data_IF_652351687968
#
_entry.id   IF_652351687968
#
_cell.length_a   1.000
_cell.length_b   1.000
_cell.length_c   1.000
_cell.angle_alpha   90.00
_cell.angle_beta   90.00
_cell.angle_gamma   90.00
#
_symmetry.space_group_name_H-M   'P 1'
#
loop_
_entity.id
_entity.type
_entity.pdbx_description
1 polymer ?
#
# COMPACT_ATOMS: atom_id res chain seq x y z
N UNK A 1 -25.85 26.34 4.52
CA UNK A 1 -24.77 25.80 4.92
C UNK A 1 -24.57 24.80 3.96
N UNK A 2 -23.70 24.80 4.03
CA UNK A 2 -22.57 24.08 2.14
C UNK A 2 -21.59 22.64 3.14
N UNK A 3 -22.38 21.96 2.40
CA UNK A 3 -21.30 20.36 2.72
C UNK A 3 -19.64 20.93 1.81
N UNK A 4 -18.29 20.07 2.94
CA UNK A 4 -17.20 20.23 2.12
C UNK A 4 -17.42 19.29 0.82
N UNK A 5 -16.12 20.17 0.08
CA UNK A 5 -16.13 19.50 -1.28
C UNK A 5 -15.57 18.16 -1.25
N UNK A 6 -15.40 16.56 -1.51
CA UNK A 6 -15.00 15.65 -1.48
C UNK A 6 -13.77 16.26 -2.51
N UNK A 7 -12.39 16.62 -2.32
CA UNK A 7 -11.38 16.21 -2.91
C UNK A 7 -10.95 15.51 -2.86
N UNK A 8 -11.17 14.17 -3.50
CA UNK A 8 -10.37 13.02 -4.01
C UNK A 8 -11.26 11.90 -5.22
N UNK A 9 -11.02 12.41 -6.32
CA UNK A 9 -10.88 11.67 -7.36
C UNK A 9 -10.40 12.24 -8.82
N UNK A 10 -9.19 11.94 -9.50
CA UNK A 10 -8.79 12.03 -10.36
C UNK A 10 -7.73 11.14 -10.92
N UNK A 11 -7.63 9.69 -11.12
CA UNK A 11 -7.11 9.09 -12.16
C UNK A 11 -8.19 8.02 -12.52
N UNK A 12 -8.33 7.51 -13.62
CA UNK A 12 -8.90 6.55 -14.16
C UNK A 12 -7.72 5.60 -14.34
N UNK A 13 -8.11 3.78 -15.02
CA UNK A 13 -7.27 3.51 -15.52
C UNK A 13 -5.95 2.51 -14.39
N UNK A 14 -5.61 1.21 -14.43
CA UNK A 14 -5.40 0.37 -13.91
C UNK A 14 -3.82 0.12 -13.80
N UNK A 15 -3.45 1.64 -14.07
CA UNK A 15 -1.90 2.05 -13.29
C UNK A 15 -2.47 2.19 -11.46
N UNK A 16 -3.18 2.30 -10.94
CA UNK A 16 -3.07 2.44 -9.24
C UNK A 16 -3.15 0.59 -9.31
N UNK A 17 -4.44 -0.29 -9.72
CA UNK A 17 -3.79 -1.85 -9.78
C UNK A 17 -2.85 -2.47 -9.10
N UNK A 18 -2.26 -1.96 -11.10
CA UNK A 18 -0.47 -2.21 -10.65
C UNK A 18 0.31 -2.17 -9.58
N UNK A 19 0.02 -0.74 -9.22
CA UNK A 19 1.17 -0.03 -8.21
C UNK A 19 0.41 -1.02 -6.64
N UNK A 20 -0.26 -1.08 -6.59
CA UNK A 20 -0.94 -1.75 -5.47
C UNK A 20 -0.39 -3.47 -5.72
N UNK A 21 -0.11 -3.80 -6.61
CA UNK A 21 0.43 -5.53 -6.83
C UNK A 21 1.73 -5.44 -6.41
N UNK A 22 2.38 -4.40 -6.95
CA UNK A 22 4.16 -4.33 -7.23
C UNK A 22 4.66 -4.18 -5.66
N UNK A 23 3.58 -3.20 -4.72
CA UNK A 23 3.65 -3.09 -3.51
C UNK A 23 3.26 -4.00 -2.54
N UNK A 24 2.60 -4.57 -2.87
CA UNK A 24 1.92 -6.11 -2.16
C UNK A 24 2.94 -7.28 -2.65
N UNK A 25 3.85 -7.32 -3.53
CA UNK A 25 4.73 -8.19 -3.65
C UNK A 25 6.26 -8.02 -2.76
N UNK A 26 6.67 -6.61 -3.00
CA UNK A 26 7.74 -6.23 -1.92
C UNK A 26 7.69 -6.05 -0.87
N UNK A 27 6.10 -6.05 -0.03
CA UNK A 27 5.95 -6.51 0.75
C UNK A 27 6.26 -7.91 1.10
N UNK A 28 5.57 -8.82 0.17
CA UNK A 28 6.02 -10.10 0.82
C UNK A 28 7.24 -10.44 0.59
N UNK A 29 7.89 -10.11 -0.52
CA UNK A 29 9.35 -10.95 -0.22
C UNK A 29 10.05 -9.91 0.31
N UNK A 30 9.64 -8.70 1.20
CA UNK A 30 10.56 -8.07 2.22
C UNK A 30 10.35 -9.30 3.67
N UNK A 31 9.02 -9.98 3.71
CA UNK A 31 8.49 -10.27 4.72
C UNK A 31 9.39 -11.92 5.11
N UNK A 32 9.54 -12.12 3.75
CA UNK A 32 10.12 -13.35 3.62
C UNK A 32 11.99 -13.18 3.60
N UNK A 33 12.67 -12.11 3.56
CA UNK A 33 13.57 -12.23 3.52
C UNK A 33 14.00 -12.03 5.15
N UNK A 34 12.64 -11.19 5.78
CA UNK A 34 13.31 -10.90 7.63
C UNK A 34 13.24 -12.53 8.38
N UNK A 35 11.73 -13.52 7.81
CA UNK A 35 11.76 -14.22 8.59
C UNK A 35 13.03 -15.53 7.73
N UNK A 36 13.78 -15.73 6.62
CA UNK A 36 15.00 -15.89 6.58
C UNK A 36 16.02 -16.28 6.74
N UNK A 37 16.07 -14.90 7.60
CA UNK A 37 17.58 -14.21 8.30
C UNK A 37 18.12 -13.00 8.27
N UNK A 38 17.59 -12.30 7.48
CA UNK A 38 17.97 -10.89 6.83
C UNK A 38 18.61 -9.72 8.09
N UNK A 39 19.44 -9.45 8.62
CA UNK A 39 19.85 -8.43 9.42
C UNK A 39 18.89 -7.50 9.90
N UNK A 40 18.44 -8.20 10.67
CA UNK A 40 17.36 -6.64 11.57
C UNK A 40 17.76 -5.56 12.22
N UNK A 41 17.54 -4.89 12.07
CA UNK A 41 18.02 -3.67 13.68
C UNK A 41 17.09 -2.66 13.65
N UNK A 42 16.23 -2.28 14.59
CA UNK A 42 15.25 -1.33 14.03
C UNK A 42 15.97 0.11 14.52
N UNK A 43 16.99 -0.05 14.90
CA UNK A 43 17.72 1.64 15.64
C UNK A 43 18.69 1.68 14.25
N UNK A 44 18.71 1.13 13.18
CA UNK A 44 19.76 1.40 12.04
C UNK A 44 18.92 1.50 10.85
N UNK A 45 19.09 2.92 10.48
CA UNK A 45 17.69 3.06 8.97
C UNK A 45 17.89 2.42 7.78
N UNK A 46 18.84 1.69 7.71
CA UNK A 46 19.00 0.84 6.57
C UNK A 46 18.81 -0.42 7.40
N UNK A 47 18.50 -1.02 8.60
CA UNK A 47 17.73 -2.16 8.66
C UNK A 47 16.87 -2.32 9.71
N UNK A 48 15.91 -1.11 9.30
CA UNK A 48 14.92 -1.19 10.22
C UNK A 48 13.71 -1.40 9.46
N UNK A 49 12.48 -1.14 9.57
CA UNK A 49 11.20 -1.69 8.88
C UNK A 49 10.68 -1.33 7.37
N UNK A 50 11.15 0.20 7.80
CA UNK A 50 10.98 0.76 6.56
C UNK A 50 12.31 0.56 5.54
N UNK A 51 13.53 0.49 6.07
CA UNK A 51 14.95 0.59 5.38
C UNK A 51 14.91 -1.18 4.35
N UNK A 52 14.06 -2.20 5.21
CA UNK A 52 14.29 -3.55 4.72
C UNK A 52 13.22 -3.29 3.23
N UNK A 53 12.18 -2.51 3.93
CA UNK A 53 11.39 -2.30 2.46
C UNK A 53 12.18 -1.66 1.08
N UNK A 54 12.48 -0.32 1.65
CA UNK A 54 13.23 0.13 0.61
C UNK A 54 14.71 -0.67 0.29
N UNK A 55 14.93 -1.09 0.30
CA UNK A 55 15.99 -2.76 0.01
C UNK A 55 15.17 -3.20 -0.81
N UNK A 56 13.94 -3.46 -0.64
CA UNK A 56 13.78 -4.64 -1.74
C UNK A 56 13.26 -4.03 -2.76
N UNK A 57 12.44 -2.57 -3.00
CA UNK A 57 12.04 -1.85 -3.80
C UNK A 57 13.49 -1.35 -4.68
N UNK A 58 14.56 -0.80 -3.84
CA UNK A 58 15.98 0.07 -4.71
C UNK A 58 16.52 -1.00 -4.87
N UNK A 59 16.90 -2.28 -4.35
CA UNK A 59 18.04 -2.54 -4.51
C UNK A 59 19.20 -2.06 -4.03
N UNK A 60 19.33 -1.02 -3.26
CA UNK A 60 20.32 -0.23 -2.47
C UNK A 60 21.01 -1.49 -1.39
N UNK A 61 21.83 -1.34 -0.67
CA UNK A 61 22.12 -1.94 0.45
C UNK A 61 21.53 -1.38 1.39
N UNK A 62 21.89 -2.04 2.67
CA UNK A 62 21.71 -1.60 4.20
C UNK A 62 22.43 -0.42 4.69
N UNK A 63 23.78 -0.29 3.96
CA UNK A 63 24.96 0.80 4.01
C UNK A 63 24.36 2.12 3.21
N UNK A 64 24.33 1.40 2.44
CA UNK A 64 23.77 2.64 1.49
C UNK A 64 22.18 3.58 1.64
N UNK A 65 21.17 2.90 1.75
CA UNK A 65 20.22 3.72 2.83
C UNK A 65 20.87 4.03 3.92
N UNK A 66 21.70 3.66 4.77
CA UNK A 66 21.64 4.36 6.15
C UNK A 66 22.82 5.81 5.74
N UNK A 67 23.21 5.90 4.68
CA UNK A 67 24.45 7.02 4.42
C UNK A 67 23.34 8.09 3.78
N UNK A 68 22.29 7.66 3.27
CA UNK A 68 21.73 8.67 2.78
C UNK A 68 20.84 9.21 4.05
N UNK A 69 20.34 8.34 4.58
CA UNK A 69 19.26 9.07 5.83
C UNK A 69 20.15 9.84 6.77
N UNK A 70 21.79 9.38 6.57
CA UNK A 70 22.73 10.11 7.94
C UNK A 70 22.52 12.11 6.93
N UNK A 71 22.33 12.06 6.12
CA UNK A 71 22.03 13.90 5.54
C UNK A 71 21.22 14.29 6.46
N UNK A 72 20.04 13.84 6.83
CA UNK A 72 18.97 14.39 7.52
C UNK A 72 19.37 13.79 8.71
N UNK A 73 18.50 14.12 10.07
CA UNK A 73 18.56 13.61 11.28
C UNK A 73 17.09 13.58 11.29
N UNK A 74 16.94 12.14 11.86
CA UNK A 74 15.57 11.88 12.29
C UNK A 74 15.78 10.44 11.76
N UNK A 75 14.37 9.53 12.48
CA UNK A 75 13.71 8.59 11.88
C UNK A 75 12.93 8.54 10.41
N UNK A 76 12.49 7.38 9.94
CA UNK A 76 11.43 7.56 8.84
C UNK A 76 10.35 8.53 8.77
N UNK A 77 9.48 8.24 10.11
CA UNK A 77 8.48 9.12 10.46
C UNK A 77 8.77 10.60 10.51
N UNK A 78 10.16 11.02 10.43
CA UNK A 78 10.88 12.73 10.69
C UNK A 78 10.77 12.65 9.16
N UNK A 79 11.93 12.09 8.54
CA UNK A 79 12.48 11.83 7.18
C UNK A 79 11.00 12.42 6.05
N UNK A 80 9.91 11.33 6.24
CA UNK A 80 8.72 12.02 5.37
C UNK A 80 8.36 13.38 5.08
N UNK A 81 8.58 14.04 6.72
CA UNK A 81 7.81 15.50 6.74
C UNK A 81 8.73 16.35 6.23
N UNK A 82 10.18 16.22 6.10
CA UNK A 82 10.82 16.72 4.87
C UNK A 82 10.66 16.75 3.81
N UNK A 83 9.82 15.44 3.30
CA UNK A 83 9.84 14.98 2.07
C UNK A 83 9.83 15.91 0.84
N UNK A 84 10.60 15.96 -0.34
CA UNK A 84 10.28 17.07 -1.72
C UNK A 84 11.27 16.15 -2.71
N UNK A 85 10.31 15.75 -3.77
CA UNK A 85 10.62 15.33 -4.76
C UNK A 85 11.35 16.03 -5.77
N UNK A 86 12.05 17.07 -5.60
CA UNK A 86 12.70 17.98 -6.16
C UNK A 86 14.11 18.57 -5.20
N UNK A 87 14.23 18.28 -4.07
CA UNK A 87 15.06 18.44 -3.36
C UNK A 87 16.63 17.91 -3.61
N UNK A 88 17.18 17.18 -4.48
CA UNK A 88 18.29 16.26 -4.67
C UNK A 88 18.73 15.63 -3.63
N UNK A 89 17.85 15.76 -2.58
CA UNK A 89 18.79 14.58 -1.47
C UNK A 89 18.28 13.28 -2.15
N UNK A 90 19.50 12.56 -1.77
CA UNK A 90 19.38 11.22 -1.85
C UNK A 90 18.40 10.21 -1.24
N UNK A 91 18.01 10.38 0.23
CA UNK A 91 16.88 9.98 0.83
C UNK A 91 15.24 10.24 0.37
N UNK A 92 15.29 11.39 -0.69
CA UNK A 92 13.84 11.21 -0.76
C UNK A 92 13.73 10.96 -2.29
N UNK A 93 14.89 10.18 -2.76
CA UNK A 93 15.00 9.52 -3.96
C UNK A 93 14.43 7.79 -3.15
N UNK A 94 14.57 8.11 -1.88
CA UNK A 94 14.36 6.05 -1.57
C UNK A 94 12.91 6.15 -1.24
N UNK A 95 12.08 7.74 -0.68
CA UNK A 95 10.97 7.81 -0.21
C UNK A 95 10.69 7.68 -1.54
N UNK A 96 10.64 8.45 -2.23
CA UNK A 96 10.23 8.16 -3.82
C UNK A 96 9.79 6.87 -4.27
N UNK A 97 10.74 6.28 -4.26
CA UNK A 97 11.01 4.69 -4.67
C UNK A 97 9.72 3.80 -3.88
N UNK A 98 8.88 4.25 -2.68
CA UNK A 98 8.30 3.77 -2.19
C UNK A 98 6.26 4.51 -2.62
N UNK A 99 6.94 5.56 -2.90
CA UNK A 99 5.47 6.22 -3.24
C UNK A 99 4.81 5.90 -5.11
N UNK A 100 6.11 5.52 -5.67
CA UNK A 100 5.90 5.20 -7.19
C UNK A 100 5.54 3.82 -7.29
N UNK A 101 5.86 2.72 -6.22
CA UNK A 101 4.68 1.64 -5.93
C UNK A 101 3.74 2.04 -5.44
N UNK A 102 3.15 2.85 -5.12
CA UNK A 102 1.77 2.97 -4.45
C UNK A 102 1.62 3.44 -2.97
N UNK A 103 3.05 3.30 -2.46
CA UNK A 103 2.64 3.30 -1.23
C UNK A 103 2.09 4.83 -0.73
N UNK A 104 1.84 5.48 0.44
CA UNK A 104 2.09 7.06 0.89
C UNK A 104 2.48 6.97 1.78
N UNK A 105 2.65 8.13 2.24
CA UNK A 105 3.46 8.76 3.01
C UNK A 105 3.17 8.81 4.45
N UNK A 106 2.06 8.44 4.77
CA UNK A 106 0.94 7.83 5.86
C UNK A 106 1.55 6.56 6.22
N UNK A 107 1.62 5.59 5.16
CA UNK A 107 2.07 3.81 5.34
C UNK A 107 3.08 4.05 5.51
N UNK A 108 4.41 4.76 5.06
CA UNK A 108 5.97 4.60 5.59
C UNK A 108 6.22 5.27 7.11
N UNK A 109 5.31 6.01 7.66
CA UNK A 109 4.93 6.69 9.02
C UNK A 109 4.87 5.43 9.96
N UNK A 110 3.72 5.06 9.20
CA UNK A 110 2.95 3.92 9.79
C UNK A 110 4.01 2.41 9.78
N UNK A 111 4.84 1.88 8.79
CA UNK A 111 5.75 1.10 8.99
C UNK A 111 6.67 1.36 9.57
N UNK A 112 7.38 2.32 10.07
CA UNK A 112 7.82 2.50 10.87
C UNK A 112 7.97 2.16 12.53
N UNK A 113 6.52 2.05 12.69
CA UNK A 113 5.92 1.71 14.10
C UNK A 113 4.74 0.28 14.44
N UNK A 114 4.70 -0.22 13.14
CA UNK A 114 3.77 -0.81 12.92
C UNK A 114 2.34 -0.57 13.09
N UNK A 115 1.29 0.53 12.85
CA UNK A 115 0.51 1.48 13.98
C UNK A 115 -0.42 1.78 13.13
N UNK A 116 -0.02 1.40 11.22
CA UNK A 116 -1.68 1.18 10.72
C UNK A 116 -3.01 0.87 11.13
N UNK A 117 -3.96 1.41 11.26
CA UNK A 117 -5.06 1.02 11.88
C UNK A 117 -5.45 0.00 10.86
N UNK A 118 -5.55 -0.02 9.57
CA UNK A 118 -6.15 -0.31 8.46
C UNK A 118 -5.81 -1.96 8.39
N UNK A 119 -3.81 -1.90 8.47
CA UNK A 119 -3.13 -3.30 8.35
C UNK A 119 -3.71 -3.79 9.65
N UNK A 120 -3.46 -3.44 10.89
CA UNK A 120 -4.25 -3.81 12.53
C UNK A 120 -5.17 -4.56 12.44
N UNK A 121 -6.45 -4.10 11.85
CA UNK A 121 -7.99 -4.56 12.26
C UNK A 121 -7.43 -6.04 11.01
N UNK A 122 -6.45 -6.67 10.36
CA UNK A 122 -6.47 -7.89 9.89
C UNK A 122 -5.74 -8.98 10.25
N UNK A 123 -5.43 -8.30 11.73
CA UNK A 123 -4.26 -9.05 12.40
C UNK A 123 -4.96 -9.35 13.30
N UNK A 124 -5.21 -10.94 14.02
CA UNK A 124 -5.94 -11.26 14.92
C UNK A 124 -5.70 -10.42 16.49
N UNK A 125 -6.35 -10.20 17.16
CA UNK A 125 -6.60 -9.25 18.47
C UNK A 125 -5.62 -9.58 19.44
N UNK A 126 -5.63 -11.04 19.46
CA UNK A 126 -4.48 -11.94 20.47
C UNK A 126 -2.78 -11.52 19.75
N UNK A 127 -2.35 -12.07 18.49
CA UNK A 127 -1.21 -11.66 18.16
C UNK A 127 -0.97 -10.11 18.09
N UNK A 128 -2.18 -9.24 17.83
CA UNK A 128 -2.14 -7.57 17.59
C UNK A 128 -1.30 -7.02 18.94
N UNK A 129 -1.93 -7.34 19.68
CA UNK A 129 -1.27 -6.72 20.96
C UNK A 129 0.14 -7.37 21.67
N UNK A 130 0.68 -8.24 20.67
CA UNK A 130 1.93 -8.47 21.32
C UNK A 130 3.23 -8.00 19.90
N UNK A 131 2.44 -7.44 18.84
CA UNK A 131 3.43 -6.98 18.06
C UNK A 131 4.29 -6.20 18.11
N UNK A 132 5.08 -5.77 17.73
CA UNK A 132 6.90 -5.22 18.74
C UNK A 132 7.46 -4.95 17.28
N UNK A 133 7.47 -3.83 16.96
CA UNK A 133 8.40 -2.85 15.89
C UNK A 133 9.41 -3.04 15.53
N UNK A 134 10.25 -3.89 17.19
CA UNK A 134 11.40 -4.45 17.10
C UNK A 134 12.13 -5.85 16.80
N UNK A 135 11.06 -6.59 17.21
CA UNK A 135 11.38 -7.68 16.29
C UNK A 135 10.70 -8.12 15.08
N UNK A 136 11.41 -8.63 14.13
CA UNK A 136 11.32 -8.91 12.63
C UNK A 136 10.41 -9.79 12.26
N UNK A 137 9.91 -11.12 13.21
CA UNK A 137 9.22 -11.56 12.61
C UNK A 137 7.26 -10.85 12.77
N UNK A 138 7.32 -10.22 13.93
CA UNK A 138 6.06 -8.95 14.50
C UNK A 138 6.06 -8.29 12.73
N UNK A 139 7.27 -7.41 12.26
CA UNK A 139 7.22 -6.34 11.00
C UNK A 139 6.71 -7.65 10.36
N UNK A 140 7.44 -8.96 9.74
CA UNK A 140 6.97 -9.33 8.38
C UNK A 140 5.79 -9.59 8.23
N UNK A 141 4.72 -9.77 10.08
CA UNK A 141 3.46 -10.52 9.96
C UNK A 141 2.38 -9.51 9.62
N UNK A 142 3.35 -8.46 9.54
CA UNK A 142 2.47 -7.28 9.98
C UNK A 142 2.88 -6.44 7.89
N UNK A 143 3.69 -6.95 7.61
CA UNK A 143 3.92 -6.66 5.87
C UNK A 143 3.18 -7.74 5.22
N UNK A 144 3.03 -8.57 5.75
CA UNK A 144 2.26 -9.81 5.27
C UNK A 144 0.49 -8.72 5.44
N UNK A 145 -0.20 -9.03 5.83
CA UNK A 145 -0.98 -7.98 6.82
C UNK A 145 -1.39 -7.01 5.86
N UNK A 146 -0.25 -6.12 5.46
CA UNK A 146 -0.56 -5.05 4.67
C UNK A 146 -0.34 -5.63 2.77
N UNK A 147 -0.05 -6.36 2.40
CA UNK A 147 -0.26 -7.00 1.63
C UNK A 147 -1.67 -7.48 1.07
N UNK A 148 -2.06 -8.53 1.95
CA UNK A 148 -3.55 -8.76 2.18
C UNK A 148 -4.41 -7.46 1.78
N UNK A 149 -4.08 -6.88 2.37
CA UNK A 149 -5.01 -5.53 2.68
C UNK A 149 -5.42 -5.35 1.08
N UNK A 150 -4.03 -4.91 0.56
CA UNK A 150 -4.16 -4.29 -0.63
C UNK A 150 -4.64 -5.42 -1.93
N UNK A 151 -4.44 -6.75 -1.62
CA UNK A 151 -4.81 -7.76 -2.51
C UNK A 151 -6.33 -7.71 -2.28
N UNK A 152 -6.81 -7.70 -1.12
CA UNK A 152 -8.32 -7.62 -1.01
C UNK A 152 -8.95 -6.66 -1.82
N UNK A 153 -8.55 -4.56 -1.62
CA UNK A 153 -9.06 -3.72 -2.05
C UNK A 153 -8.68 -4.28 -3.50
N UNK A 154 -8.03 -4.98 -4.43
CA UNK A 154 -8.20 -5.10 -5.54
C UNK A 154 -9.28 -5.77 -6.09
N UNK A 155 -9.39 -7.02 -5.12
CA UNK A 155 -10.69 -7.99 -5.50
C UNK A 155 -11.51 -7.10 -5.93
N UNK A 156 -11.90 -6.19 -4.55
CA UNK A 156 -13.38 -5.45 -4.60
C UNK A 156 -13.78 -4.62 -5.33
N UNK A 157 -12.33 -3.37 -6.32
CA UNK A 157 -12.29 -2.87 -7.40
C UNK A 157 -12.84 -3.77 -9.21
N UNK A 158 -12.40 -4.88 -8.81
CA UNK A 158 -12.77 -5.70 -10.05
C UNK A 158 -14.19 -6.11 -9.86
N UNK A 159 -14.44 -6.43 -8.98
CA UNK A 159 -15.94 -6.80 -8.47
C UNK A 159 -16.86 -6.11 -8.50
N UNK A 160 -16.51 -4.75 -8.42
CA UNK A 160 -17.44 -3.26 -8.44
C UNK A 160 -17.46 -3.01 -9.98
N UNK A 161 -17.28 -3.57 -11.06
CA UNK A 161 -17.46 -3.00 -12.64
C UNK A 161 -19.37 -3.53 -12.59
N UNK A 162 -19.85 -2.34 -13.02
CA UNK A 162 -21.85 -2.59 -12.79
C UNK A 162 -21.85 -3.92 -14.52
N UNK A 163 -22.04 -4.87 -13.92
CA UNK A 163 -22.79 -6.19 -14.60
C UNK A 163 -24.16 -5.34 -15.07
N UNK A 164 -24.05 -5.22 -16.59
CA UNK A 164 -25.18 -4.68 -17.38
C UNK A 164 -26.69 -4.99 -16.63
N UNK A 165 -27.55 -3.95 -17.00
CA UNK A 165 -28.76 -4.01 -16.71
C UNK A 165 -29.39 -5.02 -17.40
N UNK A 166 -29.95 -5.99 -17.01
CA UNK A 166 -30.86 -7.25 -18.17
C UNK A 166 -32.37 -6.15 -18.23
N UNK A 167 -32.31 -5.51 -18.96
CA UNK A 167 -34.02 -4.85 -19.10
C UNK A 167 -34.65 -6.05 -19.49
N UNK A 168 -35.19 -6.77 -18.12
CA UNK A 168 -36.70 -7.64 -18.88
C UNK A 168 -37.69 -6.33 -19.36
N UNK A 169 -38.07 -6.98 -21.38
CA UNK A 169 -38.67 -5.74 -21.92
C UNK A 169 -40.03 -5.94 -21.13
N UNK A 170 -41.15 -5.34 -20.98
CA UNK A 170 -42.71 -5.74 -20.95
C UNK A 170 -43.03 -5.69 -21.59
N UNK A 171 -43.58 -6.99 -22.27
CA UNK A 171 -44.49 -7.39 -23.51
C UNK A 171 -44.99 -5.91 -24.21
N UNK A 172 -44.75 -5.63 -25.57
CA UNK A 172 -45.76 -4.49 -26.34
C UNK A 172 -46.60 -5.34 -26.56
N UNK A 173 -47.85 -4.87 -25.75
CA UNK A 173 -48.76 -5.23 -26.55
C UNK A 173 -49.31 -4.78 -27.90
N UNK A 174 -49.74 -5.11 -29.07
CA UNK A 174 -50.44 -4.91 -29.73
C UNK A 174 -51.75 -5.34 -30.49
N UNK A 175 -52.98 -4.30 -30.71
CA UNK A 175 -54.05 -4.64 -31.14
C UNK A 175 -54.62 -4.99 -32.63
N UNK A 176 -55.10 -5.95 -33.28
CA UNK A 176 -56.02 -6.06 -33.98
C UNK A 176 -55.96 -5.74 -35.61
N UNK A 177 -56.18 -6.54 -36.45
CA UNK A 177 -57.24 -6.72 -37.61
C UNK A 177 -56.80 -7.31 -38.89
N UNK A 178 -57.73 -8.08 -39.04
CA UNK A 178 -58.63 -8.76 -40.14
C UNK A 178 -57.83 -8.55 -41.61
N UNK A 179 -57.90 -9.96 -42.45
CA UNK A 179 -58.58 -10.19 -43.47
C UNK A 179 -58.68 -11.74 -44.08
N UNK A 180 -59.61 -12.34 -44.52
CA UNK A 180 -59.94 -12.93 -46.16
C UNK A 180 -59.04 -13.93 -46.07
N UNK A 181 -59.59 -15.18 -46.74
CA UNK A 181 -60.73 -15.75 -47.28
C UNK A 181 -61.15 -17.06 -47.28
#
# INVERSE_FOLDING_TARGET
MSAPIALQNCFPDGSTSRRALELAQALRTTAERLLTGADYRWSDLGRCNCGHLAQTLTQLSQQQIREFAMQRPGLWAEQIVEYCPTSGFPMDVVIGSMLEVGATLDDVRHLERLSSPKVLKRIPVGERLELSYRNHQHVARYMVAWAELLEEQLGQLRGSSPQEIREENPGASTPEKLAAE
#
